data_IF_246902959878
#
_entry.id   IF_246902959878
#
_cell.length_a   1.000
_cell.length_b   1.000
_cell.length_c   1.000
_cell.angle_alpha   90.00
_cell.angle_beta   90.00
_cell.angle_gamma   90.00
#
_symmetry.space_group_name_H-M   'P 1'
#
loop_
_entity.id
_entity.type
_entity.pdbx_description
1 polymer ?
#
# COMPACT_ATOMS: atom_id res chain seq x y z
N UNK A 1 -29.74 -37.95 26.03
CA UNK A 1 -29.50 -36.39 26.35
C UNK A 1 -28.67 -35.75 27.29
N UNK A 2 -28.21 -36.65 28.05
CA UNK A 2 -27.25 -36.21 29.26
C UNK A 2 -26.07 -36.08 28.51
N UNK A 3 -25.05 -37.15 27.23
CA UNK A 3 -23.81 -37.08 26.52
C UNK A 3 -24.16 -36.20 25.49
N UNK A 4 -25.66 -36.23 24.85
CA UNK A 4 -25.90 -34.92 23.43
C UNK A 4 -25.70 -33.93 24.54
N UNK A 5 -26.02 -33.61 25.32
CA UNK A 5 -25.61 -31.76 26.06
C UNK A 5 -24.41 -31.49 26.52
N UNK A 6 -23.64 -32.68 27.18
CA UNK A 6 -22.17 -32.69 27.39
C UNK A 6 -21.75 -32.50 26.10
N UNK A 7 -21.80 -33.17 25.26
CA UNK A 7 -20.61 -33.06 23.86
C UNK A 7 -21.25 -31.46 23.43
N UNK A 8 -22.32 -31.03 23.09
CA UNK A 8 -22.29 -29.87 22.53
C UNK A 8 -21.90 -28.85 23.95
N UNK A 9 -22.04 -28.74 24.59
CA UNK A 9 -20.55 -28.28 26.00
C UNK A 9 -19.73 -28.28 25.34
N UNK A 10 -18.67 -29.35 25.03
CA UNK A 10 -17.39 -29.50 24.96
C UNK A 10 -17.04 -28.61 23.89
N UNK A 11 -18.15 -28.76 22.74
CA UNK A 11 -18.01 -28.12 21.70
C UNK A 11 -17.95 -26.44 21.75
N UNK A 12 -18.58 -26.30 22.03
CA UNK A 12 -18.80 -24.41 22.32
C UNK A 12 -17.66 -24.57 23.39
N UNK A 13 -17.54 -24.60 24.63
CA UNK A 13 -15.93 -24.51 24.97
C UNK A 13 -14.81 -24.29 23.89
N UNK A 14 -14.24 -25.30 23.27
CA UNK A 14 -13.28 -25.59 22.37
C UNK A 14 -13.18 -24.29 21.43
N UNK A 15 -14.76 -24.26 20.68
CA UNK A 15 -15.09 -23.25 19.68
C UNK A 15 -14.47 -21.77 20.15
N UNK A 16 -15.25 -21.32 21.59
CA UNK A 16 -15.16 -20.20 22.33
C UNK A 16 -13.20 -19.99 22.75
N UNK A 17 -12.55 -20.80 22.77
CA UNK A 17 -10.84 -20.86 22.74
C UNK A 17 -10.27 -20.43 21.94
N UNK A 18 -10.85 -21.60 20.64
CA UNK A 18 -10.00 -20.87 19.37
C UNK A 18 -9.98 -19.46 18.89
N UNK A 19 -11.36 -18.97 19.58
CA UNK A 19 -11.74 -17.56 18.84
C UNK A 19 -11.23 -16.54 19.70
N UNK A 20 -10.68 -16.80 21.47
CA UNK A 20 -9.72 -15.77 21.63
C UNK A 20 -8.32 -15.53 21.20
N UNK A 21 -7.89 -16.54 20.74
CA UNK A 21 -6.37 -16.37 20.31
C UNK A 21 -6.29 -15.83 19.05
N UNK A 22 -7.32 -14.69 18.60
CA UNK A 22 -6.86 -13.86 17.64
C UNK A 22 -5.86 -12.09 18.31
N UNK A 23 -4.74 -12.35 18.12
CA UNK A 23 -4.18 -11.31 18.76
C UNK A 23 -3.93 -10.88 17.10
N UNK A 24 -4.04 -9.29 17.24
CA UNK A 24 -4.21 -8.28 16.74
C UNK A 24 -2.38 -7.76 16.40
N UNK A 25 -2.07 -8.02 15.50
CA UNK A 25 -0.38 -7.33 14.97
C UNK A 25 -0.54 -5.89 14.66
N UNK A 26 0.16 -5.28 15.24
CA UNK A 26 0.15 -4.09 14.95
C UNK A 26 1.31 -3.57 14.22
N UNK A 27 1.53 -2.87 13.69
CA UNK A 27 3.19 -2.42 12.92
C UNK A 27 2.92 -1.05 12.83
N UNK A 28 4.11 -0.42 13.63
CA UNK A 28 4.87 1.46 13.81
C UNK A 28 5.43 2.06 12.58
N UNK A 29 4.82 2.67 12.16
CA UNK A 29 5.54 3.03 10.92
C UNK A 29 5.49 4.68 10.83
N UNK A 30 6.85 5.38 10.43
CA UNK A 30 6.55 6.85 10.32
C UNK A 30 5.60 6.99 9.25
N UNK A 31 5.08 8.34 9.35
CA UNK A 31 4.27 8.91 8.81
C UNK A 31 5.04 9.45 7.11
N UNK A 32 6.45 9.24 7.02
CA UNK A 32 6.91 9.77 5.84
C UNK A 32 7.09 8.06 5.16
N UNK A 33 6.37 7.16 5.97
CA UNK A 33 6.77 5.36 4.99
C UNK A 33 5.21 5.03 5.24
N UNK A 34 3.82 5.95 5.63
CA UNK A 34 3.08 5.46 6.13
C UNK A 34 2.26 5.01 4.39
N UNK A 35 2.34 5.20 3.71
CA UNK A 35 1.93 4.91 1.89
C UNK A 35 3.15 4.05 1.28
N UNK A 36 3.82 3.89 1.55
CA UNK A 36 4.73 2.64 1.04
C UNK A 36 4.60 1.42 1.76
N UNK A 37 4.45 1.63 3.27
CA UNK A 37 3.90 0.64 3.97
C UNK A 37 2.60 -0.62 3.36
N UNK A 38 1.64 0.88 3.49
CA UNK A 38 0.05 -0.05 2.88
C UNK A 38 0.20 -0.54 1.98
N UNK A 39 1.09 0.25 0.47
CA UNK A 39 1.31 -0.59 -0.58
C UNK A 39 1.71 -2.16 -0.65
N UNK A 40 2.89 -1.91 0.35
CA UNK A 40 3.87 -3.36 0.52
C UNK A 40 3.02 -4.41 1.27
N UNK A 41 2.23 -4.11 2.01
CA UNK A 41 1.38 -5.14 3.00
C UNK A 41 0.12 -5.55 3.05
N UNK A 42 -0.55 -4.37 1.71
CA UNK A 42 -1.98 -4.60 1.33
C UNK A 42 -2.27 -4.44 0.07
N UNK A 43 -1.65 -4.18 -0.91
CA UNK A 43 -1.82 -4.59 -2.12
C UNK A 43 -1.28 -6.30 -2.77
N UNK A 44 -2.34 -6.52 -2.79
CA UNK A 44 -2.20 -8.09 -3.51
C UNK A 44 -0.59 -8.54 -4.59
N UNK A 45 0.26 -8.94 -3.94
CA UNK A 45 1.35 -9.78 -4.79
C UNK A 45 1.49 -9.24 -6.75
N UNK A 46 1.70 -8.02 -6.73
CA UNK A 46 2.56 -7.81 -8.44
C UNK A 46 3.34 -8.17 -8.66
N UNK A 47 3.55 -9.42 -9.00
CA UNK A 47 4.52 -10.19 -9.14
C UNK A 47 4.60 -9.76 -11.12
N UNK A 48 4.87 -8.85 -11.11
CA UNK A 48 5.42 -8.40 -12.54
C UNK A 48 6.45 -8.21 -12.53
N UNK A 49 7.54 -8.89 -12.19
CA UNK A 49 9.15 -9.17 -12.52
C UNK A 49 9.19 -9.74 -13.91
N UNK A 50 9.61 -8.99 -15.25
CA UNK A 50 10.23 -9.34 -15.87
C UNK A 50 10.22 -8.35 -17.14
N UNK A 51 10.20 -6.68 -17.14
CA UNK A 51 9.57 -5.93 -18.31
C UNK A 51 10.50 -4.74 -17.77
N UNK A 52 11.41 -4.34 -18.45
CA UNK A 52 11.98 -3.30 -18.05
C UNK A 52 11.20 -2.39 -18.62
N UNK A 53 10.66 -1.26 -17.77
CA UNK A 53 9.71 -0.43 -17.72
C UNK A 53 10.41 1.25 -18.02
N UNK A 54 9.66 1.68 -19.54
CA UNK A 54 9.66 3.30 -20.30
C UNK A 54 8.63 3.91 -19.25
N UNK A 55 8.83 4.68 -18.29
CA UNK A 55 7.65 5.33 -17.91
C UNK A 55 8.14 6.80 -18.05
N UNK A 56 6.84 7.65 -18.54
CA UNK A 56 6.65 8.85 -19.01
C UNK A 56 5.85 9.91 -18.34
N UNK A 57 6.29 10.23 -17.29
CA UNK A 57 5.28 11.42 -16.43
C UNK A 57 5.36 12.81 -16.99
N UNK A 58 3.99 12.93 -17.67
CA UNK A 58 3.73 14.37 -17.92
C UNK A 58 2.84 15.11 -16.64
N UNK A 59 3.74 16.34 -16.55
CA UNK A 59 3.18 17.25 -15.09
C UNK A 59 2.93 18.13 -15.76
N UNK A 60 1.58 18.57 -15.55
CA UNK A 60 0.40 20.03 -16.08
C UNK A 60 1.60 20.43 -14.42
N UNK A 61 1.83 22.06 -15.03
CA UNK A 61 2.41 22.81 -13.55
C UNK A 61 1.50 24.33 -14.47
N UNK A 62 0.87 24.54 -13.46
CA UNK A 62 0.24 26.07 -13.88
C UNK A 62 1.40 26.86 -13.59
N UNK A 63 1.05 27.84 -14.01
CA UNK A 63 2.07 29.21 -14.00
C UNK A 63 1.76 30.09 -12.61
N UNK A 64 0.99 29.64 -11.67
CA UNK A 64 0.95 29.37 -9.96
C UNK A 64 1.50 27.95 -9.72
N UNK A 65 2.62 28.44 -8.69
CA UNK A 65 3.10 27.28 -8.00
C UNK A 65 2.24 26.11 -7.57
N UNK A 66 2.30 24.50 -7.82
CA UNK A 66 1.78 23.39 -7.11
C UNK A 66 1.18 24.43 -5.55
N UNK A 67 -0.03 23.68 -5.00
CA UNK A 67 -0.54 23.74 -3.93
C UNK A 67 0.11 22.86 -2.86
N UNK A 68 0.35 22.89 -1.67
CA UNK A 68 1.15 22.20 -1.26
C UNK A 68 0.75 20.79 -0.90
N UNK A 69 -0.48 20.23 -0.78
CA UNK A 69 -1.66 18.93 -1.05
C UNK A 69 -1.03 18.09 -2.29
N UNK A 70 -1.07 19.06 -3.18
CA UNK A 70 -0.74 18.52 -4.86
C UNK A 70 0.92 17.95 -4.64
N UNK A 71 2.08 18.99 -4.14
CA UNK A 71 3.66 18.92 -3.92
C UNK A 71 4.03 17.41 -3.06
N UNK A 72 2.99 17.60 -1.48
CA UNK A 72 2.90 16.22 -1.03
C UNK A 72 2.77 15.06 -1.60
N UNK A 73 1.84 15.25 -2.15
CA UNK A 73 1.28 13.63 -3.01
C UNK A 73 2.19 13.37 -4.16
N UNK A 74 2.51 14.17 -4.98
CA UNK A 74 3.49 14.34 -5.87
C UNK A 74 5.07 13.87 -5.65
N UNK A 75 5.40 14.26 -4.04
CA UNK A 75 6.73 13.93 -3.73
C UNK A 75 6.90 12.45 -3.18
N UNK A 76 5.62 11.77 -2.67
CA UNK A 76 5.20 10.70 -1.95
C UNK A 76 4.66 9.20 -3.39
N UNK A 77 4.25 10.06 -4.30
CA UNK A 77 4.35 8.95 -5.30
C UNK A 77 5.50 8.55 -6.29
N UNK A 78 6.61 10.02 -6.05
CA UNK A 78 7.68 9.74 -6.57
C UNK A 78 9.00 8.68 -5.58
N UNK A 79 8.42 9.04 -4.61
CA UNK A 79 8.92 8.35 -3.70
C UNK A 79 8.90 7.09 -3.75
N UNK A 80 7.61 6.46 -3.99
CA UNK A 80 7.16 5.23 -3.52
C UNK A 80 7.56 4.31 -5.14
N UNK A 81 7.04 5.25 -6.38
CA UNK A 81 7.94 5.21 -7.33
C UNK A 81 9.88 5.04 -7.60
N UNK A 82 10.46 5.46 -6.67
CA UNK A 82 11.76 5.36 -6.78
C UNK A 82 12.37 3.75 -6.10
N UNK A 83 11.29 3.85 -5.33
CA UNK A 83 11.99 2.35 -4.43
C UNK A 83 11.40 1.33 -5.32
N UNK A 84 10.89 1.27 -6.62
CA UNK A 84 10.25 0.14 -7.22
C UNK A 84 10.74 -0.16 -8.76
N UNK A 85 11.67 1.27 -8.22
CA UNK A 85 12.38 1.33 -10.06
C UNK A 85 14.40 -0.13 -9.93
N UNK A 86 14.59 0.10 -11.10
CA UNK A 86 15.91 -0.86 -11.49
C UNK A 86 16.63 0.23 -12.05
N UNK A 87 17.90 -0.81 -12.87
CA UNK A 87 18.98 0.20 -12.90
C UNK A 87 18.65 0.32 -14.41
N UNK A 88 17.58 -0.45 -14.91
CA UNK A 88 17.53 -1.03 -16.05
C UNK A 88 16.22 -0.11 -16.69
N UNK A 89 15.42 0.49 -15.79
CA UNK A 89 14.14 1.17 -16.21
C UNK A 89 14.69 2.80 -16.01
N UNK A 90 14.07 3.16 -17.44
CA UNK A 90 14.01 4.59 -17.57
C UNK A 90 12.97 5.27 -17.67
N UNK A 91 13.12 6.40 -16.69
CA UNK A 91 12.37 7.33 -16.41
C UNK A 91 12.58 8.60 -17.56
N UNK A 92 11.27 9.39 -18.15
CA UNK A 92 11.52 10.88 -18.64
C UNK A 92 9.82 11.38 -17.83
N UNK A 93 10.26 12.93 -17.88
CA UNK A 93 9.54 13.80 -16.85
C UNK A 93 9.72 14.69 -17.65
N UNK A 94 8.17 14.97 -18.42
CA UNK A 94 7.97 16.53 -19.19
C UNK A 94 6.88 17.18 -18.03
N UNK A 95 7.20 18.71 -17.92
CA UNK A 95 6.27 19.07 -17.75
C UNK A 95 5.77 20.39 -18.96
N UNK A 96 4.76 20.66 -18.30
CA UNK A 96 3.86 21.83 -19.36
C UNK A 96 2.80 22.71 -18.85
N UNK A 97 3.16 23.94 -19.06
CA UNK A 97 1.93 24.76 -18.40
C UNK A 97 1.07 24.82 -19.53
N UNK A 98 0.02 24.27 -19.19
CA UNK A 98 -1.18 25.12 -20.21
C UNK A 98 -1.03 26.14 -20.50
N UNK A 99 -0.48 26.64 -22.16
CA UNK A 99 -0.98 27.64 -22.70
C UNK A 99 -2.83 28.10 -22.87
N UNK A 100 -2.98 28.99 -22.14
CA UNK A 100 -4.36 29.96 -21.95
C UNK A 100 -4.41 30.87 -21.62
#
# INVERSE_FOLDING_TARGET
MKTIITLILVTFTITSGIAQEKNIETFSVSIENLIPFIVDNYASSFNDESANKNLTFLIQVSGVSLDIESKIVLKQAFKLLSKRLTENDNISIVTYSGFN
#
